data_IF_214015459015
#
_entry.id   IF_214015459015
#
_cell.length_a   1.000
_cell.length_b   1.000
_cell.length_c   1.000
_cell.angle_alpha   90.00
_cell.angle_beta   90.00
_cell.angle_gamma   90.00
#
_symmetry.space_group_name_H-M   'P 1'
#
loop_
_entity.id
_entity.type
_entity.pdbx_description
1 polymer ?
#
# COMPACT_ATOMS: atom_id res chain seq x y z
N UNK A 1 6.62 21.17 15.22
CA UNK A 1 7.07 20.01 14.47
C UNK A 1 7.85 18.50 14.79
N UNK A 2 6.72 17.71 14.60
CA UNK A 2 7.65 16.32 15.07
C UNK A 2 8.73 15.88 14.06
N UNK A 3 9.74 15.88 14.73
CA UNK A 3 10.91 14.86 14.32
C UNK A 3 10.42 13.62 13.78
N UNK A 4 9.42 13.25 14.38
CA UNK A 4 9.84 11.36 13.95
C UNK A 4 9.08 11.37 12.72
N UNK A 5 8.32 12.36 12.54
CA UNK A 5 7.34 12.89 11.10
C UNK A 5 8.04 12.92 10.06
N UNK A 6 9.52 13.37 10.25
CA UNK A 6 10.25 13.32 9.32
C UNK A 6 11.49 11.83 8.92
N UNK A 7 11.97 11.26 9.58
CA UNK A 7 12.31 10.13 9.49
C UNK A 7 12.30 9.15 8.32
N UNK A 8 11.46 9.05 7.79
CA UNK A 8 10.89 8.42 6.55
C UNK A 8 10.58 9.36 5.56
N UNK A 9 10.63 10.70 5.49
CA UNK A 9 10.57 12.24 4.22
C UNK A 9 11.11 11.48 3.76
N UNK A 10 11.07 10.65 2.35
CA UNK A 10 11.99 10.35 1.34
C UNK A 10 11.01 10.20 0.35
N UNK A 11 11.23 10.99 -0.59
CA UNK A 11 10.80 10.26 -2.00
C UNK A 11 11.09 9.41 -2.96
N UNK A 12 11.10 7.95 -2.94
CA UNK A 12 11.33 6.86 -3.08
C UNK A 12 10.97 6.38 -5.00
N UNK A 13 9.84 7.46 -5.02
CA UNK A 13 9.52 7.14 -6.57
C UNK A 13 8.83 8.48 -6.88
N UNK A 14 8.33 9.05 -7.96
CA UNK A 14 7.26 10.07 -8.56
C UNK A 14 5.86 9.50 -7.76
N UNK A 15 5.51 10.39 -7.09
CA UNK A 15 4.24 10.81 -6.34
C UNK A 15 4.25 10.11 -5.59
N UNK A 16 5.17 9.36 -4.45
CA UNK A 16 5.40 8.47 -3.76
C UNK A 16 6.34 8.76 -2.49
N UNK A 17 6.19 8.61 -0.98
CA UNK A 17 7.15 9.48 0.04
C UNK A 17 6.78 8.02 0.65
N UNK A 18 8.06 7.34 1.02
CA UNK A 18 8.47 6.42 2.14
C UNK A 18 7.50 6.64 3.18
N UNK A 19 7.30 7.54 3.91
CA UNK A 19 6.39 8.01 5.02
C UNK A 19 5.04 7.70 4.98
N UNK A 20 4.44 7.35 3.71
CA UNK A 20 3.06 6.88 3.25
C UNK A 20 2.94 5.20 3.74
N UNK A 21 4.07 5.07 3.80
CA UNK A 21 4.38 3.22 4.13
C UNK A 21 4.66 2.88 5.11
N UNK A 22 4.97 4.06 6.52
CA UNK A 22 5.47 3.43 7.51
C UNK A 22 4.24 2.87 8.24
N UNK A 23 4.93 1.96 9.57
CA UNK A 23 3.57 2.28 10.23
C UNK A 23 3.81 3.05 11.27
N UNK A 24 2.07 3.52 11.56
CA UNK A 24 1.91 4.50 12.33
C UNK A 24 2.38 4.70 13.78
N UNK A 25 2.43 3.07 14.08
CA UNK A 25 2.55 3.17 15.35
C UNK A 25 3.83 2.77 15.59
N UNK A 26 5.03 2.85 14.98
CA UNK A 26 6.56 2.56 15.48
C UNK A 26 7.31 3.36 14.55
N UNK A 27 6.72 3.73 13.25
CA UNK A 27 7.49 4.73 12.32
C UNK A 27 8.68 3.49 11.47
N UNK A 28 8.35 2.66 11.62
CA UNK A 28 9.48 1.42 10.81
C UNK A 28 8.76 1.52 9.51
N UNK A 29 9.12 0.59 8.75
CA UNK A 29 8.65 0.95 7.32
C UNK A 29 9.35 -0.36 6.83
N UNK A 30 8.46 -1.20 6.13
CA UNK A 30 9.25 -2.19 5.30
C UNK A 30 8.19 -2.20 4.03
N UNK A 31 9.03 -2.10 2.58
CA UNK A 31 8.31 -2.05 1.20
C UNK A 31 9.00 -2.74 0.44
N UNK A 32 8.46 -4.04 -0.45
CA UNK A 32 9.11 -4.69 -1.16
C UNK A 32 9.21 -3.88 -2.80
N UNK A 33 10.35 -3.46 -3.22
CA UNK A 33 10.38 -3.04 -4.35
C UNK A 33 9.52 -3.36 -5.04
N UNK A 34 9.10 -4.71 -5.78
CA UNK A 34 8.11 -4.67 -6.64
C UNK A 34 6.73 -4.10 -6.30
N UNK A 35 6.04 -4.34 -5.01
CA UNK A 35 5.09 -3.70 -4.74
C UNK A 35 4.53 -1.82 -5.16
N UNK A 36 6.24 -1.19 -4.93
CA UNK A 36 6.07 0.24 -5.41
C UNK A 36 6.25 0.17 -6.65
N UNK A 37 6.67 -0.63 -7.30
CA UNK A 37 7.17 -0.45 -8.75
C UNK A 37 5.31 -0.93 -9.86
N UNK A 38 4.20 -2.01 -8.92
CA UNK A 38 3.28 -1.93 -9.44
C UNK A 38 2.29 -0.63 -9.01
N UNK A 39 2.47 -0.27 -7.45
CA UNK A 39 1.98 0.92 -7.42
C UNK A 39 1.84 2.52 -8.25
N UNK A 40 3.50 2.82 -8.68
CA UNK A 40 3.73 3.53 -9.39
C UNK A 40 3.16 2.98 -10.88
N UNK A 41 3.56 1.90 -11.43
CA UNK A 41 2.40 1.93 -12.61
C UNK A 41 1.04 2.14 -12.80
N UNK A 42 0.23 1.67 -11.44
CA UNK A 42 -1.12 2.05 -11.41
C UNK A 42 -1.52 3.49 -11.20
N UNK A 43 -0.59 4.25 -10.74
CA UNK A 43 -0.70 5.89 -10.55
C UNK A 43 -0.67 6.45 -12.03
N UNK A 44 0.35 5.96 -12.81
CA UNK A 44 0.62 6.31 -13.90
C UNK A 44 -0.47 6.23 -14.99
N UNK A 45 -1.58 4.86 -14.88
CA UNK A 45 -2.39 4.89 -15.53
C UNK A 45 -3.63 5.79 -14.73
N UNK A 46 -3.88 5.63 -13.46
CA UNK A 46 -4.97 6.33 -13.10
C UNK A 46 -4.91 7.75 -13.42
N UNK A 47 -3.75 8.25 -13.72
CA UNK A 47 -3.35 9.48 -13.66
C UNK A 47 -4.28 10.79 -12.52
N UNK A 48 -4.05 10.26 -11.80
CA UNK A 48 -4.68 10.98 -10.45
C UNK A 48 -4.38 10.05 -9.56
N UNK A 49 -4.24 11.04 -8.32
CA UNK A 49 -3.45 10.70 -6.60
C UNK A 49 -3.92 9.47 -6.03
N UNK A 50 -3.44 8.61 -5.65
CA UNK A 50 -3.78 7.37 -5.33
C UNK A 50 -2.45 7.64 -3.92
N UNK A 51 -3.64 7.61 -2.74
CA UNK A 51 -3.46 7.71 -1.63
C UNK A 51 -3.35 6.38 -0.51
N UNK A 52 -2.13 6.17 0.14
CA UNK A 52 -1.80 4.84 0.64
C UNK A 52 -2.50 5.18 2.42
N UNK A 53 -3.55 4.28 2.60
CA UNK A 53 -3.73 4.77 3.60
C UNK A 53 -3.30 3.62 5.05
N UNK A 54 -2.72 2.68 4.21
CA UNK A 54 -1.89 1.72 5.20
C UNK A 54 -0.73 0.88 4.39
N UNK A 55 0.62 0.78 4.55
CA UNK A 55 1.23 0.51 4.34
C UNK A 55 1.70 -1.10 4.83
N UNK A 56 3.29 -0.42 5.55
CA UNK A 56 3.55 -1.51 6.88
C UNK A 56 2.96 -1.47 7.69
N UNK A 57 2.94 -2.52 8.58
CA UNK A 57 2.66 -2.80 9.93
C UNK A 57 3.13 -3.76 10.85
N UNK A 58 3.54 -2.80 11.63
CA UNK A 58 4.41 -3.94 12.86
C UNK A 58 3.11 -4.98 13.51
N UNK A 59 3.77 -6.11 13.88
CA UNK A 59 2.73 -6.95 14.76
C UNK A 59 1.56 -6.59 15.31
N UNK A 60 2.16 -5.27 16.08
CA UNK A 60 1.36 -4.71 17.52
C UNK A 60 0.38 -4.23 17.13
N UNK A 61 0.76 -3.09 15.77
CA UNK A 61 -0.40 -2.13 15.23
C UNK A 61 -1.34 -3.13 14.39
N UNK A 62 -0.41 -4.47 13.87
CA UNK A 62 -1.67 -5.22 12.99
C UNK A 62 -2.67 -5.86 13.94
N UNK A 63 -2.60 -6.49 14.96
CA UNK A 63 -3.32 -6.75 16.01
C UNK A 63 -4.35 -5.53 15.83
N UNK A 64 -4.13 -4.59 17.07
CA UNK A 64 -4.51 -3.52 16.95
C UNK A 64 -5.88 -2.93 16.02
N UNK A 65 -5.34 -2.86 14.94
CA UNK A 65 -6.50 -2.93 13.68
C UNK A 65 -7.06 -4.02 13.04
N UNK A 66 -7.24 -4.94 13.89
CA UNK A 66 -8.38 -6.38 13.54
C UNK A 66 -7.04 -7.29 12.38
N UNK A 67 -6.35 -7.12 11.92
CA UNK A 67 -5.56 -7.14 11.01
C UNK A 67 -4.99 -8.69 11.15
N UNK A 68 -4.89 -9.84 9.94
CA UNK A 68 -5.07 -11.31 10.19
C UNK A 68 -3.67 -11.50 10.81
N UNK A 69 -3.76 -12.54 11.12
CA UNK A 69 -1.98 -12.94 11.72
C UNK A 69 -1.05 -13.65 10.54
N UNK A 70 -0.20 -13.18 10.41
CA UNK A 70 0.71 -13.29 9.02
C UNK A 70 0.24 -12.39 7.79
N UNK A 71 -0.30 -10.97 8.13
CA UNK A 71 -1.10 -10.35 7.29
C UNK A 71 0.60 -9.94 6.35
N UNK A 72 -0.10 -9.64 4.78
CA UNK A 72 1.18 -9.26 4.09
C UNK A 72 1.52 -7.34 4.56
N UNK A 73 1.04 -7.13 4.64
CA UNK A 73 0.84 -5.63 5.70
C UNK A 73 2.14 -5.85 6.37
N UNK A 74 2.44 -6.62 7.35
CA UNK A 74 3.11 -7.53 8.20
C UNK A 74 4.98 -7.37 7.56
N UNK A 75 5.07 -7.87 6.45
CA UNK A 75 6.13 -8.35 5.54
C UNK A 75 5.98 -7.23 4.22
N UNK A 76 5.99 -6.34 3.99
CA UNK A 76 6.11 -5.00 3.11
C UNK A 76 5.36 -5.44 1.78
N UNK A 77 4.65 -6.66 1.53
CA UNK A 77 4.05 -6.96 0.42
C UNK A 77 2.65 -6.09 -0.13
N UNK A 78 2.06 -5.46 1.42
CA UNK A 78 0.71 -5.14 0.58
C UNK A 78 0.73 -3.49 1.09
N UNK A 79 -0.67 -2.88 0.39
CA UNK A 79 -0.50 -1.44 0.74
C UNK A 79 -2.35 -1.27 0.60
N UNK A 80 -2.77 -0.89 1.18
CA UNK A 80 -4.11 -0.08 1.12
C UNK A 80 -4.43 1.13 0.66
N UNK A 81 -5.21 1.47 -0.87
CA UNK A 81 -5.59 2.55 -1.03
C UNK A 81 -6.43 2.83 -1.26
N UNK A 82 -6.51 4.19 -1.92
CA UNK A 82 -7.61 4.82 -1.16
C UNK A 82 -7.66 5.91 -2.73
N UNK A 83 -8.61 6.40 -3.99
CA UNK A 83 -8.42 6.73 -5.46
C UNK A 83 -9.72 7.78 -5.42
N UNK A 84 -9.66 8.86 -5.36
CA UNK A 84 -11.04 9.99 -5.03
C UNK A 84 -11.51 9.88 -6.85
N UNK A 85 -12.78 10.29 -7.07
CA UNK A 85 -13.16 10.53 -8.19
C UNK A 85 -13.16 9.85 -8.90
N UNK A 86 -13.50 8.53 -8.75
CA UNK A 86 -13.49 7.30 -9.42
C UNK A 86 -14.65 6.39 -9.35
N UNK A 87 -15.43 5.75 -10.22
CA UNK A 87 -16.42 4.66 -9.40
C UNK A 87 -15.83 3.95 -9.27
N UNK A 88 -15.92 2.87 -8.28
CA UNK A 88 -15.30 1.40 -7.81
C UNK A 88 -15.06 0.08 -9.26
N UNK A 89 -15.83 0.27 -10.26
CA UNK A 89 -15.84 -0.26 -11.51
C UNK A 89 -14.81 0.07 -12.45
N UNK A 90 -14.40 1.15 -12.32
CA UNK A 90 -13.62 1.43 -13.07
C UNK A 90 -12.20 1.38 -12.68
N UNK A 91 -12.08 1.96 -11.22
CA UNK A 91 -11.00 1.46 -10.43
C UNK A 91 -9.85 -0.03 -10.64
N UNK A 92 -11.05 -0.65 -10.13
CA UNK A 92 -10.95 -2.18 -10.27
C UNK A 92 -10.15 -2.73 -11.77
N UNK A 93 -11.02 -1.88 -13.29
CA UNK A 93 -10.47 -2.13 -14.50
C UNK A 93 -9.03 -1.93 -14.42
N UNK A 94 -8.34 -0.70 -13.79
CA UNK A 94 -7.31 -0.55 -13.88
C UNK A 94 -6.21 -1.10 -13.29
N UNK A 95 -6.89 -1.52 -11.97
CA UNK A 95 -6.05 -2.29 -10.93
C UNK A 95 -5.65 -3.95 -11.41
N UNK A 96 -6.83 -4.52 -12.23
CA UNK A 96 -6.86 -5.54 -12.91
C UNK A 96 -5.76 -5.54 -13.72
N UNK A 97 -5.61 -4.56 -14.42
CA UNK A 97 -4.01 -4.25 -15.48
C UNK A 97 -2.40 -4.15 -15.17
N UNK A 98 -2.66 -4.29 -13.81
CA UNK A 98 -1.53 -4.10 -13.17
C UNK A 98 -1.00 -5.50 -12.44
N UNK A 99 -1.69 -6.52 -12.55
CA UNK A 99 -1.45 -7.69 -11.87
C UNK A 99 -0.85 -7.87 -10.72
N UNK A 100 -1.75 -7.39 -9.95
CA UNK A 100 -1.98 -7.67 -8.34
C UNK A 100 -1.88 -9.22 -7.86
N UNK A 101 -1.32 -9.75 -7.01
CA UNK A 101 -1.79 -10.64 -6.37
C UNK A 101 -2.89 -11.22 -5.47
N UNK A 102 -3.20 -10.27 -5.13
CA UNK A 102 -4.52 -9.55 -4.14
C UNK A 102 -5.22 -8.72 -4.15
N UNK A 103 -6.31 -8.69 -4.54
CA UNK A 103 -7.25 -7.16 -4.62
C UNK A 103 -8.54 -7.86 -3.65
N UNK A 104 -8.47 -6.97 -2.62
CA UNK A 104 -9.49 -6.95 -1.93
C UNK A 104 -10.76 -5.41 -1.86
N UNK A 105 -11.58 -4.99 -1.72
CA UNK A 105 -12.31 -3.90 -2.07
C UNK A 105 -13.37 -4.01 -0.16
N UNK A 106 -12.71 -3.04 0.13
CA UNK A 106 -13.54 -2.71 1.92
C UNK A 106 -14.71 -1.44 1.93
N UNK A 107 -16.12 -2.09 1.27
CA UNK A 107 -16.89 -1.42 1.09
C UNK A 107 -17.19 -0.34 2.16
N UNK A 108 -17.28 -0.36 3.26
CA UNK A 108 -17.73 0.24 4.67
C UNK A 108 -16.76 1.38 4.73
N UNK A 109 -15.27 0.98 4.43
CA UNK A 109 -14.24 2.16 4.68
C UNK A 109 -13.92 2.66 3.61
N UNK A 110 -14.37 2.14 2.78
CA UNK A 110 -13.86 2.52 1.16
C UNK A 110 -12.27 2.64 0.87
N UNK A 111 -11.79 1.66 1.20
CA UNK A 111 -10.36 1.31 0.47
C UNK A 111 -10.59 -0.11 -0.17
N UNK A 112 -9.25 0.17 -1.14
CA UNK A 112 -8.74 -1.09 -1.92
C UNK A 112 -7.40 -1.88 -1.00
N UNK A 113 -7.51 -2.62 -0.48
CA UNK A 113 -6.30 -3.31 -0.20
C UNK A 113 -6.07 -4.44 -1.84
N UNK A 114 -4.29 -3.98 -1.96
CA UNK A 114 -3.84 -4.97 -3.04
C UNK A 114 -2.47 -5.03 -2.10
N UNK A 115 -2.02 -6.50 -3.07
CA UNK A 115 -1.07 -6.98 -2.34
C UNK A 115 0.17 -8.16 -3.75
N UNK A 116 1.02 -8.49 -2.96
CA UNK A 116 1.61 -9.16 -4.21
C UNK A 116 2.58 -10.15 -3.49
N UNK A 117 2.53 -11.32 -4.31
CA UNK A 117 2.99 -12.85 -3.61
C UNK A 117 4.20 -13.25 -4.63
N UNK A 118 5.35 -12.55 -3.95
CA UNK A 118 6.61 -12.80 -4.77
C UNK A 118 6.65 -15.12 -4.87
N UNK A 119 6.63 -14.90 -5.93
CA UNK A 119 7.16 -16.43 -6.41
C UNK A 119 8.54 -17.22 -6.13
N UNK A 120 8.19 -18.05 -5.72
CA UNK A 120 9.72 -18.85 -5.13
C UNK A 120 11.00 -18.77 -5.94
N UNK A 121 10.68 -18.36 -6.97
CA UNK A 121 11.84 -17.58 -8.09
C UNK A 121 12.38 -16.67 -8.07
N UNK A 122 11.08 -15.53 -7.74
CA UNK A 122 12.12 -14.38 -7.45
C UNK A 122 12.95 -14.01 -6.15
N UNK A 123 14.12 -14.12 -6.70
CA UNK A 123 15.17 -14.04 -5.54
C UNK A 123 16.08 -13.01 -5.86
#
# INVERSE_FOLDING_TARGET
MDRLNQINDIIIAPHFNLSEFACPCCQKVMLHPLLLLKLVALRDILERPVSITSGYRCSTYNRKVGGVDNSYHCIGLAADIQVKDINLIDLLAYVEEIDFSGIRFYKKKHFLHLDIKPTSRTR
#
